data_IF_187685071903
#
_entry.id   IF_187685071903
#
_cell.length_a   1.000
_cell.length_b   1.000
_cell.length_c   1.000
_cell.angle_alpha   90.00
_cell.angle_beta   90.00
_cell.angle_gamma   90.00
#
_symmetry.space_group_name_H-M   'P 1'
#
loop_
_entity.id
_entity.type
_entity.pdbx_description
1 polymer ?
#
# COMPACT_ATOMS: atom_id res chain seq x y z
N UNK A 1 65.21 14.27 13.02
CA UNK A 1 64.40 14.10 12.88
C UNK A 1 63.58 13.78 13.13
N UNK A 2 63.26 13.27 13.06
CA UNK A 2 62.57 13.23 13.47
C UNK A 2 61.52 12.98 13.09
N UNK A 3 61.00 12.29 13.23
CA UNK A 3 59.92 12.69 13.24
C UNK A 3 59.07 12.37 12.94
N UNK A 4 58.45 11.99 13.12
CA UNK A 4 57.40 11.54 13.15
C UNK A 4 56.69 11.33 12.73
N UNK A 5 56.24 11.00 13.14
CA UNK A 5 55.34 10.70 13.30
C UNK A 5 54.16 10.42 12.87
N UNK A 6 53.96 10.45 13.08
CA UNK A 6 53.17 10.01 12.83
C UNK A 6 52.35 9.77 13.07
N UNK A 7 52.17 9.71 13.12
CA UNK A 7 51.08 9.58 13.05
C UNK A 7 50.06 9.37 13.43
N UNK A 8 49.83 9.10 13.19
CA UNK A 8 48.79 8.51 12.99
C UNK A 8 47.35 8.11 13.20
N UNK A 9 47.44 7.97 12.93
CA UNK A 9 46.12 7.52 13.31
C UNK A 9 45.23 8.05 13.32
N UNK A 10 44.81 7.07 12.99
CA UNK A 10 44.32 7.07 13.26
C UNK A 10 42.90 7.04 12.87
N UNK A 11 42.63 6.69 12.97
CA UNK A 11 41.47 6.76 12.69
C UNK A 11 40.73 6.44 13.06
N UNK A 12 40.40 6.25 12.82
CA UNK A 12 39.60 5.95 12.74
C UNK A 12 37.88 5.64 13.02
N UNK A 13 37.47 5.35 12.59
CA UNK A 13 36.67 5.21 12.27
C UNK A 13 35.59 5.22 12.38
N UNK A 14 35.44 4.86 12.56
CA UNK A 14 34.15 4.83 12.46
C UNK A 14 33.28 4.35 12.32
N UNK A 15 32.77 3.92 11.98
CA UNK A 15 31.76 3.63 12.22
C UNK A 15 30.91 3.98 11.66
N UNK A 16 30.21 3.50 11.96
CA UNK A 16 29.50 3.47 11.76
C UNK A 16 28.41 3.03 11.41
N UNK A 17 28.15 2.53 11.13
CA UNK A 17 26.90 2.28 10.85
C UNK A 17 25.85 2.40 11.57
N UNK A 18 25.73 1.94 11.73
CA UNK A 18 25.02 1.29 11.91
C UNK A 18 23.73 2.04 11.39
N UNK A 19 23.23 2.67 10.85
CA UNK A 19 22.34 3.51 10.42
C UNK A 19 20.81 2.50 9.42
N UNK A 20 22.10 1.93 9.74
CA UNK A 20 20.92 0.96 8.93
C UNK A 20 19.45 0.66 9.47
N UNK A 21 19.22 -0.11 9.91
CA UNK A 21 18.27 -0.50 10.51
C UNK A 21 17.23 0.29 10.61
N UNK A 22 17.29 0.97 10.37
CA UNK A 22 16.12 1.75 10.53
C UNK A 22 14.95 2.04 9.76
N UNK A 23 15.48 1.57 8.21
CA UNK A 23 14.08 1.60 7.63
C UNK A 23 13.04 0.46 7.75
N UNK A 24 13.41 -0.92 8.07
CA UNK A 24 12.68 -1.79 8.00
C UNK A 24 11.10 -1.59 8.83
N UNK A 25 11.28 -0.61 10.20
CA UNK A 25 10.49 -0.58 10.71
C UNK A 25 9.41 0.12 10.09
N UNK A 26 9.23 0.91 9.76
CA UNK A 26 8.76 1.73 8.90
C UNK A 26 7.85 0.49 7.57
N UNK A 27 8.31 0.22 7.06
CA UNK A 27 7.76 -1.16 5.86
C UNK A 27 6.62 -1.80 7.11
N UNK A 28 7.35 -2.29 8.28
CA UNK A 28 6.24 -3.19 8.32
C UNK A 28 4.76 -2.33 9.21
N UNK A 29 4.75 -1.06 9.40
CA UNK A 29 3.94 -0.35 9.84
C UNK A 29 2.73 0.34 8.86
N UNK A 30 3.25 0.09 7.60
CA UNK A 30 2.35 0.49 6.64
C UNK A 30 1.28 -0.79 6.50
N UNK A 31 0.52 -0.39 5.39
CA UNK A 31 -0.09 -1.60 4.86
C UNK A 31 -1.58 -1.87 6.03
N UNK A 32 -2.46 -0.86 6.51
CA UNK A 32 -3.50 -1.38 7.16
C UNK A 32 -4.59 -1.16 6.64
N UNK A 33 -4.79 0.21 5.46
CA UNK A 33 -5.69 0.77 4.92
C UNK A 33 -6.06 0.53 3.48
N UNK A 34 -7.18 0.13 3.05
CA UNK A 34 -7.71 0.07 2.03
C UNK A 34 -8.92 0.67 1.48
N UNK A 35 -9.23 1.08 0.06
CA UNK A 35 -9.99 1.60 -0.87
C UNK A 35 -10.44 0.10 -1.54
N UNK A 36 -11.95 0.44 -0.88
CA UNK A 36 -12.73 -0.63 -1.39
C UNK A 36 -14.27 -0.09 -2.34
N UNK A 37 -13.89 -0.11 -3.53
CA UNK A 37 -14.48 0.27 -4.93
C UNK A 37 -15.61 -0.38 -5.30
N UNK A 38 -15.85 -1.71 -4.97
CA UNK A 38 -17.19 -2.10 -5.53
C UNK A 38 -17.28 -3.80 -4.51
N UNK A 39 -18.30 -4.16 -5.03
CA UNK A 39 -18.62 -5.32 -4.68
C UNK A 39 -19.28 -6.54 -5.57
N UNK A 40 -18.85 -7.56 -5.70
CA UNK A 40 -19.91 -8.47 -6.70
C UNK A 40 -19.91 -9.80 -6.06
N UNK A 41 -20.59 -10.58 -7.26
CA UNK A 41 -20.70 -12.26 -6.99
C UNK A 41 -20.31 -13.01 -6.65
N UNK A 42 -18.70 -13.17 -7.62
CA UNK A 42 -18.19 -13.99 -7.38
C UNK A 42 -16.55 -13.61 -7.63
N UNK A 43 -15.83 -14.26 -7.09
CA UNK A 43 -13.97 -13.67 -7.06
C UNK A 43 -13.57 -13.64 -8.72
N UNK A 44 -14.14 -14.07 -9.31
CA UNK A 44 -13.77 -14.59 -11.06
C UNK A 44 -14.43 -13.08 -11.32
N UNK A 45 -15.53 -12.35 -11.11
CA UNK A 45 -16.27 -11.83 -11.07
C UNK A 45 -15.37 -10.38 -10.82
N UNK A 46 -14.96 -9.99 -9.68
CA UNK A 46 -14.25 -9.29 -8.95
C UNK A 46 -13.06 -8.98 -10.09
N UNK A 47 -12.54 -10.30 -9.98
CA UNK A 47 -10.86 -9.52 -10.96
C UNK A 47 -10.91 -9.10 -12.48
N UNK A 48 -12.19 -9.16 -12.95
CA UNK A 48 -12.68 -9.23 -14.44
C UNK A 48 -13.74 -7.65 -14.26
N UNK A 49 -13.90 -7.30 -13.38
CA UNK A 49 -14.49 -5.78 -12.76
C UNK A 49 -13.32 -5.16 -12.78
N UNK A 50 -12.02 -5.89 -12.10
CA UNK A 50 -11.29 -4.57 -11.51
C UNK A 50 -10.11 -4.49 -13.33
N UNK A 51 -10.21 -5.61 -13.63
CA UNK A 51 -9.29 -5.31 -14.93
C UNK A 51 -10.08 -4.15 -15.99
N UNK A 52 -11.45 -4.25 -16.17
CA UNK A 52 -12.34 -3.08 -17.11
C UNK A 52 -11.70 -2.19 -16.07
N UNK A 53 -11.89 -1.96 -15.08
CA UNK A 53 -11.73 -0.28 -14.38
C UNK A 53 -10.42 -0.14 -14.63
N UNK A 54 -9.16 -0.91 -14.68
CA UNK A 54 -7.93 -0.24 -14.79
C UNK A 54 -7.92 0.42 -16.47
N UNK A 55 -8.42 -0.84 -17.12
CA UNK A 55 -8.80 -0.74 -18.50
C UNK A 55 -9.20 1.28 -18.98
N UNK A 56 -10.51 1.38 -17.86
CA UNK A 56 -10.91 2.42 -18.28
C UNK A 56 -10.34 3.89 -17.63
N UNK A 57 -9.86 3.44 -16.81
CA UNK A 57 -9.20 4.58 -15.73
C UNK A 57 -7.71 4.06 -15.56
N UNK A 58 -6.57 3.97 -16.58
CA UNK A 58 -5.61 3.39 -16.68
C UNK A 58 -4.87 4.19 -15.61
N UNK A 59 -4.88 5.93 -15.78
CA UNK A 59 -3.97 6.59 -15.34
C UNK A 59 -4.06 6.81 -13.38
N UNK A 60 -5.64 6.20 -13.30
CA UNK A 60 -6.22 6.06 -11.84
C UNK A 60 -5.60 4.50 -11.12
N UNK A 61 -5.95 3.70 -11.73
CA UNK A 61 -5.86 2.79 -11.21
C UNK A 61 -4.77 1.85 -11.79
N UNK A 62 -3.99 2.05 -12.94
CA UNK A 62 -2.79 1.34 -13.63
C UNK A 62 -1.82 0.05 -12.61
N UNK A 63 -1.52 0.94 -11.73
CA UNK A 63 -0.80 0.50 -11.02
C UNK A 63 -1.03 0.46 -9.95
N UNK A 64 -2.19 0.04 -9.04
CA UNK A 64 -2.53 -0.38 -8.02
C UNK A 64 -2.62 -1.69 -7.96
N UNK A 65 -3.47 -2.09 -7.08
CA UNK A 65 -3.35 -3.92 -7.01
C UNK A 65 -4.53 -4.14 -6.55
N UNK A 66 -5.14 -5.55 -6.75
CA UNK A 66 -5.87 -6.00 -6.49
C UNK A 66 -5.93 -6.46 -5.00
N UNK A 67 -6.85 -6.06 -4.03
CA UNK A 67 -7.25 -7.31 -3.14
C UNK A 67 -8.90 -7.30 -3.27
N UNK A 68 -9.25 -8.80 -3.11
CA UNK A 68 -10.35 -9.29 -3.54
C UNK A 68 -10.51 -9.72 -1.31
N UNK A 69 -11.74 -9.43 -1.28
CA UNK A 69 -12.21 -10.03 0.44
C UNK A 69 -13.63 -10.80 -0.09
N UNK A 70 -13.70 -11.70 0.42
CA UNK A 70 -14.75 -12.09 0.32
C UNK A 70 -15.92 -11.69 2.13
N UNK A 71 -16.88 -11.78 1.81
CA UNK A 71 -17.83 -11.12 2.99
C UNK A 71 -19.15 -12.26 2.94
N UNK A 72 -19.26 -12.67 4.03
CA UNK A 72 -20.95 -13.50 4.14
C UNK A 72 -21.72 -12.80 4.58
N UNK A 73 -22.70 -12.33 4.15
CA UNK A 73 -23.84 -11.52 4.15
C UNK A 73 -25.13 -12.30 5.22
N UNK A 74 -24.86 -13.73 5.13
CA UNK A 74 -25.77 -14.05 5.69
C UNK A 74 -27.12 -14.48 4.18
N UNK A 75 -28.15 -13.80 4.30
CA UNK A 75 -28.90 -14.79 3.86
C UNK A 75 -29.30 -13.51 2.33
N UNK A 76 -28.19 -12.53 2.43
CA UNK A 76 -27.60 -12.25 1.14
C UNK A 76 -27.19 -12.58 0.63
N UNK A 77 -25.81 -13.65 1.01
CA UNK A 77 -25.31 -14.59 -0.07
C UNK A 77 -23.53 -13.43 0.68
N UNK A 78 -22.88 -14.39 -0.15
CA UNK A 78 -21.40 -14.18 0.19
C UNK A 78 -20.94 -13.30 -0.90
N UNK A 79 -20.70 -12.11 -0.93
CA UNK A 79 -19.94 -11.22 -2.00
C UNK A 79 -18.20 -11.20 -2.00
N UNK A 80 -17.72 -10.75 -2.91
CA UNK A 80 -16.93 -10.63 -3.03
C UNK A 80 -16.17 -8.89 -3.02
N UNK A 81 -15.60 -8.36 -2.14
CA UNK A 81 -15.24 -6.68 -2.45
C UNK A 81 -13.91 -6.66 -2.88
N UNK A 82 -14.00 -5.65 -4.20
CA UNK A 82 -13.14 -5.23 -4.57
C UNK A 82 -12.43 -4.32 -3.75
N UNK A 83 -10.96 -4.20 -3.60
CA UNK A 83 -10.28 -3.46 -2.66
C UNK A 83 -8.53 -2.94 -3.28
N UNK A 84 -8.17 -2.06 -3.03
CA UNK A 84 -6.83 -1.92 -3.50
C UNK A 84 -6.25 -0.94 -2.13
N UNK A 85 -4.89 -1.59 -2.25
CA UNK A 85 -4.23 -1.43 -1.13
C UNK A 85 -3.38 -2.18 -1.13
N UNK A 86 -2.01 -2.20 -0.06
CA UNK A 86 -2.59 -1.36 1.03
C UNK A 86 -1.83 0.03 1.69
N UNK A 87 -2.76 0.77 1.84
CA UNK A 87 -1.69 2.23 1.87
C UNK A 87 -1.57 2.46 3.62
N UNK A 88 -0.40 3.26 3.63
CA UNK A 88 0.08 3.60 4.52
C UNK A 88 -0.39 4.25 5.83
N UNK A 89 -1.36 4.91 5.66
CA UNK A 89 -2.17 5.66 6.21
C UNK A 89 -3.65 5.74 6.06
N UNK A 90 -4.51 6.60 6.76
CA UNK A 90 -6.02 6.69 6.77
C UNK A 90 -5.57 7.97 5.63
N UNK A 91 -5.03 9.08 5.97
CA UNK A 91 -4.72 10.41 5.11
C UNK A 91 -4.68 9.86 3.67
N UNK A 92 -3.91 8.89 3.01
CA UNK A 92 -3.31 8.33 2.13
C UNK A 92 -4.66 7.94 1.08
N UNK A 93 -5.24 6.75 2.07
CA UNK A 93 -6.02 6.31 1.30
C UNK A 93 -7.40 6.89 1.26
N UNK A 94 -7.46 8.27 2.20
CA UNK A 94 -8.64 8.78 1.65
C UNK A 94 -8.13 9.54 0.72
N UNK A 95 -7.05 9.95 0.62
CA UNK A 95 -6.99 11.05 -1.39
C UNK A 95 -7.03 10.16 -2.35
N UNK A 96 -6.84 8.84 -2.08
CA UNK A 96 -7.20 8.26 -3.42
C UNK A 96 -8.12 8.08 -3.71
N UNK A 97 -9.58 7.46 -2.61
CA UNK A 97 -10.49 7.75 -2.70
C UNK A 97 -11.46 9.17 -3.23
N UNK A 98 -11.20 10.11 -2.82
CA UNK A 98 -11.40 11.28 -3.69
C UNK A 98 -11.28 11.18 -4.94
N UNK A 99 -9.79 10.90 -5.57
CA UNK A 99 -9.58 10.47 -6.50
C UNK A 99 -10.66 9.58 -7.45
N UNK A 100 -11.06 8.47 -6.77
CA UNK A 100 -11.67 7.56 -7.15
C UNK A 100 -13.16 7.90 -7.46
N UNK A 101 -13.68 8.31 -6.42
CA UNK A 101 -14.85 9.56 -6.72
C UNK A 101 -14.96 10.20 -7.73
N UNK A 102 -13.76 10.76 -7.56
CA UNK A 102 -14.07 12.04 -8.84
C UNK A 102 -13.84 12.01 -9.99
N UNK A 103 -14.04 9.95 -10.49
CA UNK A 103 -14.26 9.04 -11.26
C UNK A 103 -15.18 8.74 -11.74
N UNK A 104 -16.26 9.14 -10.63
CA UNK A 104 -17.43 8.57 -10.77
C UNK A 104 -17.36 7.04 -10.44
N UNK A 105 -16.41 6.73 -9.42
CA UNK A 105 -16.79 4.97 -8.83
C UNK A 105 -16.63 4.96 -7.88
N UNK A 106 -17.50 4.27 -6.85
CA UNK A 106 -17.16 3.83 -5.50
C UNK A 106 -16.35 3.83 -5.08
N UNK A 107 -16.75 4.30 -3.63
CA UNK A 107 -15.21 3.96 -2.74
C UNK A 107 -15.50 4.36 -1.31
N UNK A 108 -14.92 3.42 -0.67
CA UNK A 108 -14.92 3.83 0.92
C UNK A 108 -13.34 3.26 1.79
N UNK A 109 -13.23 3.80 2.88
CA UNK A 109 -11.98 3.86 3.07
C UNK A 109 -12.17 2.44 4.33
N UNK A 110 -10.68 1.46 4.44
CA UNK A 110 -11.58 0.47 5.27
C UNK A 110 -9.99 0.40 6.00
N UNK A 111 -10.04 -0.41 7.07
CA UNK A 111 -8.94 -0.60 7.98
C UNK A 111 -9.39 -2.18 8.10
N UNK A 112 -8.21 -2.65 7.91
CA UNK A 112 -7.93 -4.16 8.02
C UNK A 112 -6.98 -4.60 9.30
N UNK A 113 -7.16 -5.40 10.08
CA UNK A 113 -6.88 -5.65 11.79
C UNK A 113 -5.60 -6.38 11.24
#
# INVERSE_FOLDING_TARGET
MRCSLFAGLLSAGLLWAGAAGLGSGQALAAGRYFVQIASVKSDAGARKEWARMQRVHPDLLGDLELSVQSADLGERGIFFRIRTGPFPNRATAQDMCWQIKAAELGCLVVREK
#
